data_IF_092632227065
#
_entry.id   IF_092632227065
#
_cell.length_a   1.000
_cell.length_b   1.000
_cell.length_c   1.000
_cell.angle_alpha   90.00
_cell.angle_beta   90.00
_cell.angle_gamma   90.00
#
_symmetry.space_group_name_H-M   'P 1'
#
loop_
_entity.id
_entity.type
_entity.pdbx_description
1 polymer ?
#
# COMPACT_ATOMS: atom_id res chain seq x y z
N UNK A 1 -13.19 -7.59 7.61
CA UNK A 1 -14.48 -7.07 7.79
C UNK A 1 -14.21 -5.58 8.00
N UNK A 2 -12.68 -5.02 7.77
CA UNK A 2 -12.51 -3.37 8.04
C UNK A 2 -12.33 -2.77 6.74
N UNK A 3 -12.47 -3.43 5.71
CA UNK A 3 -12.71 -2.43 4.74
C UNK A 3 -14.23 -3.41 3.92
N UNK A 4 -14.68 -1.83 3.54
CA UNK A 4 -15.65 -2.06 2.39
C UNK A 4 -15.38 -1.71 1.12
N UNK A 5 -15.56 -2.23 0.28
CA UNK A 5 -15.42 -2.09 -1.20
C UNK A 5 -16.54 -1.17 -1.54
N UNK A 6 -16.06 -0.05 -2.45
CA UNK A 6 -17.12 0.84 -3.17
C UNK A 6 -16.97 1.29 -4.25
N UNK A 7 -17.12 0.19 -5.48
CA UNK A 7 -16.66 0.28 -6.44
C UNK A 7 -18.00 1.31 -7.50
N UNK A 8 -18.38 2.51 -7.35
CA UNK A 8 -19.76 2.85 -8.15
C UNK A 8 -19.56 2.08 -9.71
N UNK A 9 -20.45 1.64 -10.59
CA UNK A 9 -20.92 0.86 -11.24
C UNK A 9 -20.68 -0.59 -11.45
N UNK A 10 -19.99 -1.20 -10.09
CA UNK A 10 -19.57 -2.16 -10.06
C UNK A 10 -19.60 -3.07 -9.01
N UNK A 11 -18.54 -3.75 -7.83
CA UNK A 11 -19.32 -4.52 -6.70
C UNK A 11 -19.15 -3.35 -5.27
N UNK A 12 -20.70 -3.54 -4.45
CA UNK A 12 -20.52 -2.93 -2.95
C UNK A 12 -20.48 -3.72 -2.14
N UNK A 13 -19.74 -4.29 -1.30
CA UNK A 13 -19.92 -4.69 -0.23
C UNK A 13 -18.40 -5.09 0.49
N UNK A 14 -18.81 -6.31 1.06
CA UNK A 14 -17.17 -6.82 1.95
C UNK A 14 -16.73 -7.27 0.75
N UNK A 15 -15.10 -7.76 1.46
CA UNK A 15 -14.45 -8.09 0.43
C UNK A 15 -14.36 -9.84 0.42
N UNK A 16 -14.36 -10.90 -0.50
CA UNK A 16 -14.64 -12.00 -0.62
C UNK A 16 -13.37 -12.78 -1.07
N UNK A 17 -13.17 -13.82 0.28
CA UNK A 17 -12.01 -14.96 -0.11
C UNK A 17 -12.48 -16.04 -0.99
N UNK A 18 -14.19 -16.66 -1.51
CA UNK A 18 -14.47 -16.89 -2.78
C UNK A 18 -14.31 -16.03 -3.69
N UNK A 19 -14.34 -15.27 -3.88
CA UNK A 19 -14.51 -14.68 -4.99
C UNK A 19 -13.01 -14.16 -6.00
N UNK A 20 -11.60 -13.92 -4.96
CA UNK A 20 -10.49 -14.24 -4.90
C UNK A 20 -9.39 -14.80 -4.22
N UNK A 21 -9.60 -16.57 -4.03
CA UNK A 21 -9.17 -17.28 -3.36
C UNK A 21 -7.49 -16.85 -3.38
N UNK A 22 -7.16 -16.66 -4.51
CA UNK A 22 -5.00 -16.37 -4.58
C UNK A 22 -4.91 -15.48 -4.09
N UNK A 23 -6.06 -14.41 -3.53
CA UNK A 23 -5.53 -13.08 -2.87
C UNK A 23 -5.21 -13.93 -1.37
N UNK A 24 -5.73 -14.66 -0.68
CA UNK A 24 -6.07 -15.43 0.60
C UNK A 24 -4.29 -15.22 1.14
N UNK A 25 -3.53 -16.12 0.62
CA UNK A 25 -1.99 -16.49 0.80
C UNK A 25 -1.33 -15.22 0.79
N UNK A 26 -1.53 -14.40 -0.34
CA UNK A 26 -0.24 -13.23 0.07
C UNK A 26 -0.59 -12.03 0.99
N UNK A 27 -2.39 -11.98 1.47
CA UNK A 27 -3.00 -11.04 2.56
C UNK A 27 -2.21 -11.79 3.62
N UNK A 28 -2.46 -13.13 3.95
CA UNK A 28 -2.13 -13.46 5.55
C UNK A 28 -0.31 -13.28 5.73
N UNK A 29 0.34 -13.35 4.33
CA UNK A 29 1.83 -13.41 4.10
C UNK A 29 2.39 -12.14 4.97
N UNK A 30 1.28 -10.31 4.22
CA UNK A 30 1.54 -9.59 5.10
C UNK A 30 1.32 -9.08 6.67
N UNK A 31 0.33 -10.18 7.46
CA UNK A 31 1.09 -10.07 8.52
C UNK A 31 1.56 -11.20 9.17
N UNK A 32 2.93 -12.27 8.25
CA UNK A 32 3.37 -12.95 8.73
C UNK A 32 4.38 -11.93 9.69
N UNK A 33 5.13 -12.44 10.83
CA UNK A 33 6.56 -11.99 10.80
C UNK A 33 7.53 -13.22 10.78
N UNK A 34 7.70 -14.13 9.95
CA UNK A 34 8.58 -14.80 9.14
C UNK A 34 9.08 -14.50 8.48
N UNK A 35 8.84 -13.09 7.71
CA UNK A 35 9.08 -12.48 6.50
C UNK A 35 9.04 -11.21 6.63
N UNK A 36 10.14 -10.20 6.02
CA UNK A 36 10.91 -9.08 5.67
C UNK A 36 9.78 -8.28 4.70
N UNK A 37 9.24 -9.09 3.55
CA UNK A 37 8.73 -8.57 2.29
C UNK A 37 7.91 -9.60 1.39
N UNK A 38 6.82 -9.13 0.99
CA UNK A 38 5.83 -9.94 -0.02
C UNK A 38 5.90 -9.37 -1.40
N UNK A 39 6.51 -10.07 -2.18
CA UNK A 39 6.21 -9.96 -3.64
C UNK A 39 5.16 -10.49 -4.13
N UNK A 40 4.28 -9.45 -5.10
CA UNK A 40 3.15 -9.98 -5.79
C UNK A 40 3.49 -9.77 -6.86
N UNK A 41 3.52 -10.60 -8.22
CA UNK A 41 3.97 -10.20 -9.69
C UNK A 41 2.08 -11.33 -10.15
N UNK A 42 1.33 -10.23 -10.92
CA UNK A 42 0.62 -10.60 -11.58
C UNK A 42 -0.37 -9.69 -12.54
N UNK A 43 -1.15 -10.48 -13.15
CA UNK A 43 -1.66 -9.85 -14.42
C UNK A 43 -2.48 -8.24 -13.85
N UNK A 44 -3.01 -7.59 -15.17
CA UNK A 44 -3.78 -6.67 -14.34
C UNK A 44 -5.08 -7.01 -14.39
N UNK A 45 -5.91 -6.02 -13.72
CA UNK A 45 -7.21 -6.17 -13.07
C UNK A 45 -7.76 -7.45 -12.20
N UNK A 46 -6.82 -8.59 -12.06
CA UNK A 46 -6.81 -9.08 -10.76
C UNK A 46 -7.00 -8.97 -9.52
N UNK A 47 -7.48 -7.33 -9.49
CA UNK A 47 -7.60 -7.47 -7.94
C UNK A 47 -6.55 -7.22 -6.66
N UNK A 48 -5.35 -7.00 -7.24
CA UNK A 48 -3.86 -7.22 -6.62
C UNK A 48 -4.14 -5.73 -5.41
N UNK A 49 -4.46 -4.69 -6.62
CA UNK A 49 -4.44 -2.97 -5.53
C UNK A 49 -5.57 -3.41 -4.37
N UNK A 50 -6.46 -3.99 -4.36
CA UNK A 50 -8.17 -3.93 -3.51
C UNK A 50 -7.42 -5.17 -2.74
N UNK A 51 -7.16 -6.12 -2.96
CA UNK A 51 -7.39 -7.32 -2.52
C UNK A 51 -5.92 -7.24 -1.25
N UNK A 52 -4.77 -6.68 -1.86
CA UNK A 52 -3.28 -6.57 -0.88
C UNK A 52 -3.31 -4.66 -0.15
N UNK A 53 -2.96 -4.05 -1.13
CA UNK A 53 -2.92 -2.54 -1.10
C UNK A 53 -4.02 -2.03 0.09
N UNK A 54 -5.32 -1.98 -0.44
CA UNK A 54 -6.23 -1.51 0.25
C UNK A 54 -6.39 -2.17 1.97
N UNK A 55 -6.65 -3.30 1.48
CA UNK A 55 -6.97 -4.62 2.32
C UNK A 55 -6.03 -4.26 3.70
N UNK A 56 -4.80 -4.26 3.50
CA UNK A 56 -3.64 -4.21 3.92
C UNK A 56 -3.57 -2.84 5.15
N UNK A 57 -4.00 -1.89 4.28
CA UNK A 57 -3.93 -0.07 5.05
C UNK A 57 -4.98 -0.30 5.85
N UNK A 58 -6.70 -1.05 5.66
CA UNK A 58 -7.67 -1.13 6.16
C UNK A 58 -7.39 -2.11 7.62
N UNK A 59 -6.71 -3.29 7.61
CA UNK A 59 -6.04 -3.80 8.93
C UNK A 59 -5.29 -3.11 9.75
N UNK A 60 -4.43 -2.36 8.40
CA UNK A 60 -3.56 -1.63 9.90
C UNK A 60 -4.24 -0.93 10.46
N UNK A 61 -4.65 0.27 10.20
CA UNK A 61 -5.47 1.01 10.63
C UNK A 61 -6.56 0.72 11.77
N UNK A 62 -7.31 -0.46 11.99
CA UNK A 62 -8.16 -0.90 12.84
C UNK A 62 -7.39 -1.89 13.59
N UNK A 63 -6.40 -2.94 12.86
CA UNK A 63 -6.40 -4.12 13.61
C UNK A 63 -5.31 -4.24 14.66
N UNK A 64 -3.78 -3.62 13.97
CA UNK A 64 -2.50 -3.41 13.78
C UNK A 64 -1.40 -2.30 13.26
N UNK A 65 -2.09 -1.06 14.34
CA UNK A 65 -1.62 0.40 14.13
C UNK A 65 0.57 0.17 13.90
N UNK A 66 0.34 0.92 12.86
CA UNK A 66 2.01 1.37 12.84
C UNK A 66 2.06 2.07 11.33
N UNK A 67 2.85 2.75 11.27
CA UNK A 67 3.51 4.45 10.50
C UNK A 67 2.89 3.36 9.25
N UNK A 68 2.74 3.96 8.10
CA UNK A 68 2.32 3.09 6.95
C UNK A 68 3.07 4.17 5.52
N UNK A 69 3.61 3.69 4.67
CA UNK A 69 4.20 4.69 3.30
C UNK A 69 3.25 3.61 2.33
N UNK A 70 2.82 4.48 1.20
CA UNK A 70 2.35 3.71 0.01
C UNK A 70 3.14 4.64 -0.81
N UNK A 71 3.89 4.12 -1.56
CA UNK A 71 4.60 4.71 -2.92
C UNK A 71 4.04 4.28 -4.38
N UNK A 72 3.56 5.05 -4.57
CA UNK A 72 3.15 5.28 -6.36
C UNK A 72 4.15 5.62 -7.27
N UNK A 73 3.68 5.08 -8.57
CA UNK A 73 4.61 5.58 -9.33
C UNK A 73 4.98 6.89 -9.78
N UNK A 74 3.92 7.85 -9.51
CA UNK A 74 4.22 9.36 -9.72
C UNK A 74 2.86 10.10 -9.15
N UNK A 75 3.71 11.49 -8.83
CA UNK A 75 3.15 12.15 -7.69
C UNK A 75 1.28 12.43 -8.17
N UNK A 76 0.89 12.47 -9.29
CA UNK A 76 -0.42 12.45 -9.95
C UNK A 76 -1.20 10.88 -9.49
N UNK A 77 -0.16 10.33 -9.12
CA UNK A 77 -0.71 8.92 -8.94
C UNK A 77 -1.22 8.39 -7.45
N UNK A 78 -0.16 9.46 -6.41
CA UNK A 78 -0.37 9.69 -5.48
C UNK A 78 -1.52 9.85 -4.96
N UNK A 79 -1.99 11.19 -5.84
CA UNK A 79 -2.96 12.09 -5.06
C UNK A 79 -4.13 11.80 -5.86
N UNK A 80 -4.03 10.62 -7.17
CA UNK A 80 -5.49 10.34 -7.10
C UNK A 80 -5.63 8.97 -6.92
N UNK A 81 -5.04 8.00 -6.06
CA UNK A 81 -4.74 7.07 -5.03
C UNK A 81 -5.56 7.24 -3.82
N UNK A 82 -5.04 8.33 -3.37
CA UNK A 82 -5.58 8.89 -2.22
C UNK A 82 -7.19 9.39 -1.73
N UNK A 83 -7.25 10.00 -3.34
CA UNK A 83 -8.74 11.02 -2.95
C UNK A 83 -9.46 9.75 -3.29
N UNK A 84 -9.33 8.67 -4.69
CA UNK A 84 -10.24 7.70 -5.22
C UNK A 84 -10.36 6.64 -4.67
N UNK A 85 -9.10 5.70 -3.84
CA UNK A 85 -9.24 4.64 -3.08
C UNK A 85 -9.26 5.27 -1.36
N UNK A 86 -8.48 5.97 -0.86
CA UNK A 86 -8.08 5.84 0.20
C UNK A 86 -9.69 6.74 1.26
N UNK A 87 -9.87 7.99 0.91
CA UNK A 87 -10.75 8.64 1.16
C UNK A 87 -11.86 8.10 0.88
N UNK A 88 -12.38 7.33 -0.09
CA UNK A 88 -13.24 6.70 -0.31
C UNK A 88 -13.87 5.26 0.52
N UNK A 89 -12.52 4.46 1.15
CA UNK A 89 -12.02 3.63 1.98
C UNK A 89 -12.76 3.88 3.28
N UNK A 90 -12.12 5.42 3.53
CA UNK A 90 -12.90 5.78 4.95
C UNK A 90 -14.21 6.11 4.69
N UNK A 91 -14.45 6.28 4.05
CA UNK A 91 -16.25 6.86 3.55
C UNK A 91 -17.25 6.23 3.79
N UNK A 92 -16.82 5.04 2.89
CA UNK A 92 -17.38 4.21 3.48
C UNK A 92 -17.53 2.80 4.15
N UNK A 93 -16.76 2.82 4.82
CA UNK A 93 -16.36 1.98 5.75
C UNK A 93 -16.12 2.06 7.11
N UNK A 94 -17.26 1.93 7.90
CA UNK A 94 -17.56 2.58 8.94
C UNK A 94 -16.28 2.03 10.21
N UNK A 95 -16.09 0.91 10.58
CA UNK A 95 -14.73 0.61 10.96
C UNK A 95 -13.59 1.63 11.04
N UNK A 96 -13.47 2.19 9.49
CA UNK A 96 -11.97 3.38 9.28
C UNK A 96 -12.43 4.65 9.38
N UNK A 97 -13.96 5.01 9.30
CA UNK A 97 -14.35 6.44 10.11
C UNK A 97 -14.44 6.54 11.25
N UNK A 98 -14.70 5.46 11.85
CA UNK A 98 -14.20 5.49 13.26
C UNK A 98 -13.05 5.79 13.94
N UNK A 99 -12.47 5.35 12.88
CA UNK A 99 -10.49 5.86 13.71
C UNK A 99 -10.03 6.98 12.69
N UNK A 100 -10.97 7.89 12.21
CA UNK A 100 -10.23 9.26 11.48
C UNK A 100 -10.28 9.72 12.44
N UNK A 101 -9.33 10.85 12.31
CA UNK A 101 -8.84 12.04 13.08
C UNK A 101 -10.06 13.01 13.26
N UNK A 102 -10.48 13.49 13.94
CA UNK A 102 -11.15 14.73 14.19
C UNK A 102 -10.47 15.99 13.44
N UNK A 103 -9.57 16.11 13.71
CA UNK A 103 -8.47 17.39 12.84
C UNK A 103 -8.55 17.71 11.78
N UNK A 104 -8.66 18.67 10.75
CA UNK A 104 -8.99 18.56 9.70
C UNK A 104 -7.33 18.81 8.81
N UNK A 105 -6.21 19.30 10.16
CA UNK A 105 -5.14 19.27 9.54
C UNK A 105 -4.39 17.72 9.59
N UNK A 106 -4.82 16.56 10.04
CA UNK A 106 -4.44 15.55 10.45
C UNK A 106 -4.99 14.80 8.74
N UNK A 107 -5.51 15.47 7.76
CA UNK A 107 -6.50 14.89 6.98
C UNK A 107 -6.09 15.83 5.68
N UNK A 108 -5.17 15.35 4.83
CA UNK A 108 -4.51 16.31 3.59
C UNK A 108 -4.41 15.29 2.37
N UNK A 109 -3.91 15.67 1.16
CA UNK A 109 -4.00 15.17 0.13
C UNK A 109 -2.74 13.58 0.33
N UNK A 110 -1.60 13.65 0.53
CA UNK A 110 -0.48 12.92 1.05
C UNK A 110 -0.80 12.34 2.43
N UNK A 111 -1.14 13.09 3.07
CA UNK A 111 -0.79 12.55 5.06
C UNK A 111 -2.72 12.32 5.26
N UNK A 112 -2.45 11.17 6.00
CA UNK A 112 -3.76 10.61 6.98
C UNK A 112 -3.08 10.15 8.38
N UNK A 113 -3.66 10.99 9.04
CA UNK A 113 -3.52 10.41 10.76
C UNK A 113 -4.47 10.21 11.74
N UNK A 114 -4.77 9.00 11.99
CA UNK A 114 -5.58 8.14 12.57
C UNK A 114 -5.55 8.57 13.85
N UNK A 115 -6.59 8.15 15.36
CA UNK A 115 -6.95 8.56 16.49
C UNK A 115 -5.94 8.06 17.79
N UNK A 116 -5.31 7.00 17.06
CA UNK A 116 -4.18 6.12 17.64
C UNK A 116 -2.89 6.87 17.44
N UNK A 117 -3.13 8.11 16.75
CA UNK A 117 -1.33 8.15 16.12
C UNK A 117 -0.60 8.16 14.76
N UNK A 118 -1.46 6.62 14.53
CA UNK A 118 -0.78 6.13 13.02
C UNK A 118 -1.06 7.27 11.93
N UNK A 119 0.21 7.08 10.94
CA UNK A 119 0.21 8.00 9.88
C UNK A 119 0.31 6.92 8.81
N UNK A 120 -0.13 7.63 7.39
CA UNK A 120 -0.39 6.81 6.50
C UNK A 120 0.15 7.49 5.14
N UNK A 121 1.00 7.97 4.88
CA UNK A 121 1.85 8.51 4.07
C UNK A 121 1.65 8.04 2.43
N UNK A 122 1.09 8.86 1.79
CA UNK A 122 1.08 8.49 -0.17
C UNK A 122 1.88 8.93 -0.91
N UNK A 123 2.73 8.51 -1.08
CA UNK A 123 4.37 9.00 -1.94
C UNK A 123 4.57 8.83 -3.21
N UNK A 124 5.78 8.98 -3.91
CA UNK A 124 5.94 8.81 -5.15
C UNK A 124 7.36 8.23 -4.71
N UNK A 125 8.10 7.63 -5.55
CA UNK A 125 9.52 7.09 -5.59
C UNK A 125 10.42 8.56 -5.57
N UNK A 126 11.02 8.94 -5.02
CA UNK A 126 12.28 10.17 -4.13
C UNK A 126 12.93 9.82 -3.23
N UNK A 127 14.35 10.38 -2.76
CA UNK A 127 15.05 10.10 -2.29
C UNK A 127 14.94 10.69 -1.13
N UNK A 128 13.90 11.85 -0.80
CA UNK A 128 13.21 12.54 0.58
C UNK A 128 12.26 11.24 1.24
N UNK A 129 11.33 10.79 0.02
CA UNK A 129 9.91 10.31 0.48
C UNK A 129 10.71 8.91 1.14
N UNK A 130 11.45 8.39 0.22
CA UNK A 130 11.88 6.81 0.68
C UNK A 130 13.21 7.12 2.02
N UNK A 131 13.87 7.94 1.95
CA UNK A 131 15.00 7.65 2.93
C UNK A 131 15.12 8.91 4.25
N UNK A 132 13.64 9.45 4.12
CA UNK A 132 13.43 10.39 5.52
C UNK A 132 12.80 10.09 6.87
N UNK A 133 11.83 8.61 7.31
CA UNK A 133 11.47 8.24 7.87
C UNK A 133 11.20 6.97 8.11
N UNK A 134 10.97 6.32 9.49
CA UNK A 134 11.14 5.05 9.43
C UNK A 134 9.65 4.60 9.15
N UNK A 135 9.25 3.54 8.79
CA UNK A 135 7.51 2.84 8.65
C UNK A 135 7.50 1.84 8.48
N UNK A 136 6.60 1.34 9.64
CA UNK A 136 6.34 0.14 10.05
C UNK A 136 5.93 -1.10 8.96
N UNK A 137 5.05 -0.15 7.98
CA UNK A 137 4.37 -0.71 6.78
C UNK A 137 5.27 0.21 5.71
N UNK A 138 5.93 -0.75 4.15
CA UNK A 138 5.89 0.25 3.09
C UNK A 138 5.07 -0.73 2.22
N UNK A 139 4.29 0.04 0.97
CA UNK A 139 3.50 -0.50 0.14
C UNK A 139 4.56 0.12 -1.43
N UNK A 140 5.00 -0.38 -2.36
CA UNK A 140 5.70 -0.02 -3.22
C UNK A 140 4.72 -0.69 -4.62
N UNK A 141 3.58 -0.20 -5.09
CA UNK A 141 2.43 -0.49 -6.09
C UNK A 141 3.51 -0.10 -7.62
N UNK A 142 2.81 -0.63 -8.30
CA UNK A 142 3.16 -0.56 -10.26
C UNK A 142 4.42 -0.64 -10.13
N UNK A 143 5.51 -1.35 -9.45
CA UNK A 143 7.21 -1.62 -8.85
C UNK A 143 7.83 -1.42 -10.51
N UNK A 144 7.42 -2.11 -11.45
CA UNK A 144 7.68 -2.06 -12.76
C UNK A 144 7.69 -1.06 -13.59
N UNK A 145 7.02 0.18 -13.06
CA UNK A 145 6.81 1.24 -13.92
C UNK A 145 7.37 2.76 -12.83
N UNK A 146 8.34 2.12 -11.87
CA UNK A 146 9.17 2.77 -10.80
C UNK A 146 10.69 3.03 -11.47
N UNK A 147 11.40 3.83 -11.25
CA UNK A 147 13.06 4.09 -11.71
C UNK A 147 13.36 2.85 -11.34
N UNK A 148 14.51 2.11 -11.67
CA UNK A 148 15.66 1.31 -11.66
C UNK A 148 16.54 1.66 -10.06
N UNK A 149 16.64 2.87 -10.53
CA UNK A 149 17.36 3.78 -9.38
C UNK A 149 16.52 5.07 -8.80
N UNK A 150 16.54 5.54 -7.55
CA UNK A 150 16.46 6.64 -7.05
C UNK A 150 17.60 7.16 -6.85
N UNK A 151 17.72 8.29 -7.77
CA UNK A 151 19.09 9.35 -7.59
C UNK A 151 20.18 8.84 -6.96
N UNK A 152 20.49 7.55 -7.52
CA UNK A 152 22.11 7.10 -7.36
C UNK A 152 21.83 6.31 -5.39
N UNK A 153 20.77 6.43 -5.11
CA UNK A 153 20.84 5.58 -3.83
C UNK A 153 19.95 3.95 -3.67
N UNK A 154 20.32 3.60 -5.30
CA UNK A 154 19.47 2.50 -4.93
C UNK A 154 18.04 2.33 -5.68
N UNK A 155 17.65 1.26 -5.35
CA UNK A 155 15.78 0.73 -5.84
C UNK A 155 15.14 1.27 -4.80
N UNK A 156 14.20 1.38 -5.26
CA UNK A 156 12.60 1.61 -4.62
C UNK A 156 12.56 1.14 -3.93
N UNK A 157 12.88 -0.60 -3.67
CA UNK A 157 12.58 -1.64 -2.78
C UNK A 157 13.75 -1.79 -1.75
N UNK A 158 14.88 -1.64 -2.03
CA UNK A 158 15.84 -1.64 -1.53
C UNK A 158 16.00 -0.47 -0.02
N UNK A 159 15.41 1.00 -0.76
CA UNK A 159 15.19 2.17 0.04
C UNK A 159 13.83 1.68 1.17
N UNK A 160 12.74 1.32 0.33
CA UNK A 160 11.73 0.85 1.31
C UNK A 160 11.65 0.08 2.02
N UNK A 161 12.72 -1.12 1.98
CA UNK A 161 12.73 -1.74 2.96
C UNK A 161 14.26 -1.54 4.37
N UNK A 162 14.71 -0.60 4.02
CA UNK A 162 15.55 -0.26 4.85
C UNK A 162 14.79 0.88 6.21
N UNK A 163 12.84 1.23 5.46
CA UNK A 163 12.57 1.72 6.12
C UNK A 163 11.55 1.15 7.23
N UNK A 164 11.74 0.10 7.08
CA UNK A 164 11.06 -1.12 8.14
C UNK A 164 11.90 -1.69 9.47
N UNK A 165 13.35 -1.79 9.14
CA UNK A 165 14.08 -2.10 9.64
C UNK A 165 14.12 -2.08 10.98
N UNK A 166 13.65 -1.01 11.41
CA UNK A 166 13.20 0.19 13.18
C UNK A 166 12.68 -0.98 13.88
N UNK A 167 11.39 -1.69 13.08
CA UNK A 167 10.57 -2.58 13.51
C UNK A 167 10.62 -4.03 13.62
N UNK A 168 11.76 -4.49 12.91
CA UNK A 168 12.09 -6.37 13.30
C UNK A 168 11.35 -6.60 12.61
N UNK A 169 10.73 -7.96 13.28
CA UNK A 169 10.21 -8.79 12.54
C UNK A 169 8.61 -8.23 12.31
N UNK A 170 8.46 -7.20 12.88
CA UNK A 170 7.03 -6.72 12.82
C UNK A 170 7.06 -5.54 11.82
N UNK A 171 8.26 -5.34 11.16
CA UNK A 171 8.12 -4.63 9.88
C UNK A 171 7.68 -5.57 8.54
N UNK A 172 7.25 -5.09 7.57
CA UNK A 172 7.09 -5.54 6.31
C UNK A 172 6.92 -4.27 4.94
N UNK A 173 7.71 -4.63 4.00
CA UNK A 173 7.76 -4.35 2.77
C UNK A 173 6.62 -4.94 1.78
N UNK A 174 5.89 -4.44 1.18
CA UNK A 174 4.94 -5.41 0.00
C UNK A 174 5.19 -4.25 -1.60
N UNK A 175 5.69 -5.33 -2.29
CA UNK A 175 5.64 -4.95 -3.65
C UNK A 175 4.38 -5.33 -4.34
N UNK A 176 3.74 -5.00 -4.81
CA UNK A 176 2.82 -5.32 -6.45
C UNK A 176 3.13 -4.95 -7.52
N UNK A 177 2.74 -5.58 -8.44
CA UNK A 177 3.03 -4.84 -9.79
C UNK A 177 2.35 -5.76 -10.76
N UNK A 178 1.75 -5.38 -12.24
CA UNK A 178 1.89 -5.88 -13.24
C UNK A 178 3.27 -5.88 -14.21
N UNK A 179 3.34 -7.28 -14.73
CA UNK A 179 4.71 -7.07 -15.83
C UNK A 179 4.02 -5.92 -16.93
N UNK A 180 4.67 -4.92 -17.03
CA UNK A 180 4.80 -3.73 -17.89
C UNK A 180 5.55 -4.03 -19.47
N UNK A 181 6.26 -4.90 -19.18
CA UNK A 181 7.08 -5.17 -20.74
C UNK A 181 6.78 -7.09 -21.17
N UNK A 182 6.84 -6.91 -22.32
CA UNK A 182 7.19 -8.49 -22.91
C UNK A 182 8.45 -8.92 -22.58
N UNK A 183 7.96 -10.32 -21.69
CA UNK A 183 9.02 -10.98 -21.14
C UNK A 183 10.08 -11.80 -22.53
N UNK A 184 9.64 -11.26 -23.46
CA UNK A 184 10.31 -11.40 -24.76
C UNK A 184 11.39 -10.54 -25.25
N UNK A 185 11.87 -9.54 -24.88
CA UNK A 185 12.16 -8.55 -24.99
C UNK A 185 13.86 -8.52 -24.98
N UNK A 186 15.02 -8.66 -25.17
CA UNK A 186 16.29 -8.68 -24.54
C UNK A 186 16.77 -7.76 -23.73
N UNK A 187 15.90 -6.71 -23.48
CA UNK A 187 16.08 -5.28 -22.37
C UNK A 187 15.32 -5.59 -21.14
N UNK A 188 14.00 -6.95 -21.26
CA UNK A 188 13.22 -6.69 -20.19
C UNK A 188 14.56 -7.37 -19.12
N UNK A 189 14.52 -6.58 -18.17
CA UNK A 189 14.93 -6.62 -16.65
C UNK A 189 14.16 -7.28 -15.04
#
# INVERSE_FOLDING_TARGET
ESLVINQPGGYIGPWSAEATPYMVEPMNMLASRGHEAVCFVGPARTGKTLGLLDSWVAHAVVNDPGDFLVVQMTQEKAREFSKTRIDRAIRHSPALKAMKSASAQHDNTHDKMFKHGMWLRIAWPTVTNLSSSDYRYVALTDYDRMPDDIDGEGSAFALGLKRTTTFLSRGMCMVESSPGRDVSDPNWR
#
